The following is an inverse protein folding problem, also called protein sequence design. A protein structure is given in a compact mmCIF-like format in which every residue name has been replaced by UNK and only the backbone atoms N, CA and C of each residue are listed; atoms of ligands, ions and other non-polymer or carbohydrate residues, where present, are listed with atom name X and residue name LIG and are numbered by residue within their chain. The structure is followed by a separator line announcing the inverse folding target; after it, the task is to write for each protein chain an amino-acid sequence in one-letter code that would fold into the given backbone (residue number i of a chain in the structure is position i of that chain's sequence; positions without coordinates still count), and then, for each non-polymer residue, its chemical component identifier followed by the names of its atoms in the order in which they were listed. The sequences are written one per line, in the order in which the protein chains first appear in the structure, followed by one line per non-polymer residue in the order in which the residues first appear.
data_IF_090490723060
#
_entry.id   IF_090490723060
#
_cell.length_a   1.000
_cell.length_b   1.000
_cell.length_c   1.000
_cell.angle_alpha   90.00
_cell.angle_beta   90.00
_cell.angle_gamma   90.00
#
_symmetry.space_group_name_H-M   'P 1'
#
loop_
_entity.id
_entity.type
_entity.pdbx_description
1 polymer ?
#
# COMPACT_ATOMS: atom_id res chain seq x y z
N UNK A 1 20.80 -32.53 45.66
CA UNK A 1 19.40 -32.06 45.87
C UNK A 1 18.99 -31.84 44.81
N UNK A 2 19.58 -30.25 44.26
CA UNK A 2 19.42 -29.43 43.21
C UNK A 2 19.94 -29.66 42.04
N UNK A 3 20.89 -30.65 42.08
CA UNK A 3 21.03 -31.27 40.52
C UNK A 3 19.98 -32.17 40.17
N UNK A 4 19.18 -33.22 41.26
CA UNK A 4 18.21 -34.31 40.49
C UNK A 4 16.84 -32.73 40.62
N UNK A 5 16.70 -31.32 41.36
CA UNK A 5 15.78 -30.93 40.98
C UNK A 5 15.74 -30.40 39.65
N UNK A 6 17.28 -29.67 39.57
CA UNK A 6 17.41 -29.39 38.01
C UNK A 6 17.28 -30.49 37.13
N UNK A 7 17.71 -31.77 36.83
CA UNK A 7 17.51 -32.58 36.16
C UNK A 7 16.20 -33.11 35.76
N UNK A 8 15.61 -32.88 36.86
CA UNK A 8 14.00 -33.37 36.38
C UNK A 8 13.38 -31.84 36.28
N UNK A 9 13.72 -30.83 36.54
CA UNK A 9 12.80 -30.10 35.36
C UNK A 9 13.30 -29.91 34.51
N UNK A 10 14.58 -29.71 34.03
CA UNK A 10 15.24 -29.88 32.60
C UNK A 10 14.02 -30.79 31.68
N UNK A 11 13.89 -32.25 32.42
CA UNK A 11 13.64 -33.54 31.73
C UNK A 11 12.12 -33.33 31.39
N UNK A 12 11.26 -32.24 32.04
CA UNK A 12 10.05 -32.22 32.31
C UNK A 12 9.42 -30.34 31.68
N UNK A 13 10.24 -29.84 31.37
CA UNK A 13 10.00 -28.36 30.88
C UNK A 13 10.10 -28.67 29.84
N UNK A 14 8.67 -27.88 28.65
CA UNK A 14 8.38 -28.08 27.77
C UNK A 14 9.41 -27.50 26.92
N UNK A 15 10.19 -27.79 26.03
CA UNK A 15 11.12 -27.25 25.51
C UNK A 15 10.51 -26.53 23.76
N UNK A 16 10.74 -25.36 23.29
CA UNK A 16 10.39 -25.15 22.28
C UNK A 16 11.09 -25.40 20.98
N UNK A 17 10.20 -25.82 20.57
CA UNK A 17 10.68 -26.62 19.12
C UNK A 17 10.50 -25.64 17.97
N UNK A 18 9.75 -25.03 17.89
CA UNK A 18 9.54 -24.17 17.19
C UNK A 18 9.01 -22.90 17.78
N UNK A 19 9.23 -21.59 16.32
CA UNK A 19 8.50 -19.93 16.32
C UNK A 19 7.98 -19.67 15.24
N UNK A 20 6.84 -20.01 15.52
CA UNK A 20 5.80 -19.29 14.26
C UNK A 20 5.66 -17.73 14.44
N UNK A 21 5.89 -17.19 13.37
CA UNK A 21 6.19 -15.61 13.21
C UNK A 21 4.76 -15.71 11.96
N UNK A 22 3.89 -14.77 12.42
CA UNK A 22 3.22 -13.77 11.50
C UNK A 22 3.36 -12.26 10.95
N UNK A 23 3.51 -11.38 10.15
CA UNK A 23 4.02 -10.52 10.27
C UNK A 23 3.07 -9.47 9.62
N UNK A 24 2.70 -8.14 9.63
CA UNK A 24 1.98 -7.21 9.22
C UNK A 24 2.38 -6.02 8.85
N UNK A 25 2.09 -5.25 8.02
CA UNK A 25 2.57 -4.16 7.50
C UNK A 25 2.01 -3.27 6.51
N UNK A 26 1.56 -1.85 6.33
CA UNK A 26 1.15 -1.15 5.59
C UNK A 26 1.88 -0.25 5.24
N UNK A 27 1.59 0.67 4.21
CA UNK A 27 3.19 1.71 3.86
C UNK A 27 4.21 1.31 4.26
N UNK A 28 5.18 2.55 4.69
CA UNK A 28 6.34 2.09 5.38
C UNK A 28 6.64 0.70 6.54
N UNK A 29 5.39 0.77 6.90
CA UNK A 29 4.92 -0.41 8.17
C UNK A 29 5.71 -1.69 7.01
N UNK A 30 4.66 -2.13 5.68
CA UNK A 30 5.17 -2.92 4.93
C UNK A 30 6.46 -3.24 4.32
N UNK A 31 7.02 -1.92 4.23
CA UNK A 31 8.66 -1.96 3.59
C UNK A 31 9.34 -2.55 4.91
N UNK A 32 8.63 -2.14 6.03
CA UNK A 32 9.76 -2.47 7.49
C UNK A 32 9.60 -4.12 7.51
N UNK A 33 7.96 -4.54 7.34
CA UNK A 33 7.71 -5.59 7.47
C UNK A 33 8.85 -6.43 6.80
N UNK A 34 8.45 -6.53 5.31
CA UNK A 34 9.71 -7.52 4.33
C UNK A 34 10.99 -7.08 4.62
N UNK A 35 12.03 -5.86 5.23
CA UNK A 35 12.98 -5.84 5.81
C UNK A 35 13.24 -6.93 7.39
N UNK A 36 11.94 -6.64 7.63
CA UNK A 36 11.99 -7.71 9.40
C UNK A 36 12.35 -9.17 9.01
N UNK A 37 11.55 -9.72 8.09
CA UNK A 37 11.45 -11.26 7.86
C UNK A 37 13.05 -11.77 7.32
N UNK A 38 13.69 -10.51 6.68
CA UNK A 38 15.08 -10.71 6.09
C UNK A 38 15.81 -10.68 7.27
N UNK A 39 16.02 -9.42 8.09
CA UNK A 39 17.02 -9.66 9.09
C UNK A 39 16.48 -9.90 10.26
N UNK A 40 15.54 -10.89 10.64
CA UNK A 40 15.41 -12.35 11.58
C UNK A 40 15.71 -13.70 11.14
N UNK A 41 15.98 -13.57 9.90
CA UNK A 41 16.54 -14.59 9.22
C UNK A 41 17.64 -14.74 9.41
N UNK A 42 18.61 -13.31 9.08
CA UNK A 42 19.74 -13.14 8.96
C UNK A 42 20.60 -13.15 9.98
N UNK A 43 20.03 -12.78 11.25
CA UNK A 43 20.91 -12.42 12.34
C UNK A 43 20.61 -13.19 13.57
N UNK A 44 19.37 -14.39 13.36
CA UNK A 44 18.84 -14.89 14.31
C UNK A 44 19.03 -16.14 14.00
N UNK A 45 18.95 -16.65 12.70
CA UNK A 45 19.06 -17.81 11.88
C UNK A 45 20.06 -18.44 11.14
N UNK A 46 20.10 -19.91 10.99
CA UNK A 46 21.26 -20.50 10.57
C UNK A 46 19.90 -21.01 8.83
N UNK A 47 20.84 -21.15 8.20
CA UNK A 47 19.90 -20.88 7.02
C UNK A 47 20.22 -22.80 6.57
N UNK A 48 19.48 -23.91 6.69
CA UNK A 48 19.73 -25.39 6.32
C UNK A 48 19.04 -25.67 5.30
N UNK A 49 19.05 -25.73 4.02
CA UNK A 49 18.28 -25.90 2.57
C UNK A 49 16.87 -24.43 2.68
N UNK A 50 15.70 -24.78 2.76
CA UNK A 50 14.78 -23.66 3.03
C UNK A 50 14.35 -23.80 4.28
N UNK A 51 14.93 -24.18 5.36
CA UNK A 51 14.23 -24.10 6.68
C UNK A 51 15.45 -23.02 7.65
N UNK A 52 14.72 -22.41 8.90
CA UNK A 52 15.82 -21.40 9.17
C UNK A 52 15.36 -22.12 10.79
N UNK A 53 17.18 -22.15 11.32
CA UNK A 53 16.94 -22.51 12.62
C UNK A 53 17.25 -21.63 13.61
N UNK A 54 16.78 -21.52 14.62
CA UNK A 54 17.27 -19.99 15.73
C UNK A 54 18.45 -20.44 16.30
N UNK A 55 19.29 -19.32 16.26
CA UNK A 55 20.96 -19.57 17.02
C UNK A 55 20.56 -19.04 18.27
N UNK A 56 19.65 -18.36 19.06
CA UNK A 56 19.74 -18.02 20.08
C UNK A 56 19.31 -18.38 20.97
N UNK A 57 19.65 -19.79 20.98
CA UNK A 57 18.66 -20.77 22.33
C UNK A 57 20.43 -21.68 22.98
N UNK A 58 20.60 -21.35 23.93
CA UNK A 58 21.18 -22.33 24.65
C UNK A 58 20.70 -23.75 25.40
N UNK A 59 19.39 -23.51 24.88
CA UNK A 59 18.96 -24.65 24.78
C UNK A 59 19.48 -25.99 23.89
N UNK A 60 19.60 -27.18 24.31
CA UNK A 60 20.29 -28.38 23.50
C UNK A 60 18.98 -28.89 22.42
N UNK A 61 17.83 -28.04 22.27
CA UNK A 61 17.47 -28.32 21.03
C UNK A 61 17.14 -26.73 20.19
N UNK A 62 17.78 -26.44 19.32
CA UNK A 62 17.68 -25.33 18.50
C UNK A 62 15.90 -25.58 18.06
N UNK A 63 15.58 -24.18 18.17
CA UNK A 63 13.71 -24.27 17.80
C UNK A 63 14.07 -23.95 16.22
N UNK A 64 13.40 -24.69 15.21
CA UNK A 64 13.04 -24.02 13.86
C UNK A 64 12.00 -22.80 13.58
N UNK A 65 12.60 -21.83 13.00
CA UNK A 65 11.69 -20.22 12.81
C UNK A 65 10.68 -20.67 11.88
N UNK A 66 9.59 -20.57 11.63
CA UNK A 66 8.66 -20.58 10.52
C UNK A 66 8.36 -19.23 10.05
N UNK A 67 8.38 -18.20 9.39
CA UNK A 67 7.61 -17.01 8.86
C UNK A 67 6.54 -17.69 7.97
N UNK A 68 5.41 -18.11 8.43
CA UNK A 68 3.95 -18.93 8.09
C UNK A 68 3.20 -17.65 7.19
N UNK A 69 3.19 -16.34 7.40
CA UNK A 69 2.39 -15.71 6.74
C UNK A 69 3.55 -13.90 6.88
N UNK A 70 2.96 -13.51 5.43
CA UNK A 70 3.40 -11.73 5.29
C UNK A 70 1.90 -11.45 4.40
N UNK A 71 1.18 -10.78 5.79
CA UNK A 71 0.02 -10.07 5.10
C UNK A 71 0.99 -8.47 5.26
N UNK A 72 1.25 -7.92 3.90
CA UNK A 72 0.89 -6.33 3.61
C UNK A 72 0.25 -5.32 2.40
N UNK A 73 0.20 -4.07 3.14
CA UNK A 73 -0.73 -3.22 2.39
C UNK A 73 0.07 -2.43 1.88
N UNK A 74 -0.38 -1.98 0.64
CA UNK A 74 0.45 -0.60 -0.15
C UNK A 74 1.96 -0.57 -0.17
N UNK A 75 2.93 -1.47 -0.06
CA UNK A 75 4.18 -0.91 0.07
C UNK A 75 4.02 0.03 -0.43
N UNK A 76 5.17 0.85 0.62
CA UNK A 76 5.93 2.37 0.07
C UNK A 76 7.46 2.13 0.87
N UNK A 77 8.36 2.30 -0.16
CA UNK A 77 9.66 2.09 0.41
C UNK A 77 10.68 3.76 0.44
N UNK A 78 9.77 4.32 0.09
CA UNK A 78 9.99 5.86 -0.08
C UNK A 78 10.23 6.84 1.21
N UNK A 79 11.13 7.49 1.40
CA UNK A 79 11.61 8.45 1.84
C UNK A 79 11.30 10.06 0.75
N UNK A 80 10.67 10.07 0.14
CA UNK A 80 10.23 10.58 -1.27
C UNK A 80 9.90 12.51 -0.79
N UNK A 81 10.59 13.25 0.20
CA UNK A 81 10.25 14.30 0.39
C UNK A 81 10.75 15.22 -0.82
N UNK A 82 9.52 15.04 -2.24
CA UNK A 82 9.36 16.04 -3.43
C UNK A 82 8.10 16.56 -3.78
N UNK A 83 7.90 17.53 -3.30
CA UNK A 83 6.82 18.37 -4.50
C UNK A 83 5.54 18.98 -3.68
N UNK A 84 5.57 19.44 -2.56
CA UNK A 84 4.79 20.47 -2.22
C UNK A 84 5.70 21.72 -2.39
N UNK A 85 4.89 22.92 -2.45
CA UNK A 85 4.89 24.28 -2.64
C UNK A 85 5.57 25.23 -0.96
N UNK A 86 4.98 24.26 -0.26
CA UNK A 86 5.54 24.66 0.79
C UNK A 86 6.78 24.07 1.68
N UNK A 87 7.48 22.83 1.02
CA UNK A 87 8.70 22.10 1.12
C UNK A 87 9.84 23.37 0.34
N UNK A 88 9.49 23.96 -0.61
CA UNK A 88 10.19 24.09 -1.85
C UNK A 88 10.88 26.15 -0.70
N UNK A 89 9.52 26.63 0.00
CA UNK A 89 9.77 27.44 0.69
C UNK A 89 10.78 26.95 2.06
N UNK A 90 10.75 25.74 2.98
CA UNK A 90 11.43 25.62 4.08
C UNK A 90 13.14 25.24 3.83
N UNK A 91 13.48 25.46 2.28
CA UNK A 91 14.52 25.32 2.06
C UNK A 91 15.21 26.66 2.22
N UNK A 92 14.69 27.76 2.35
CA UNK A 92 14.99 28.96 2.88
C UNK A 92 14.25 29.55 4.17
N UNK A 93 13.66 28.29 4.95
CA UNK A 93 13.06 29.00 6.13
C UNK A 93 14.13 28.96 7.46
N UNK A 94 15.14 27.55 7.22
CA UNK A 94 15.79 27.16 7.99
C UNK A 94 17.25 27.50 7.85
N UNK A 95 17.59 28.14 7.00
CA UNK A 95 18.82 28.32 6.77
C UNK A 95 19.84 27.45 6.19
N UNK A 96 21.08 27.67 5.32
CA UNK A 96 21.80 26.47 4.70
C UNK A 96 22.49 25.79 4.88
N UNK A 97 23.06 25.81 6.05
CA UNK A 97 23.15 25.10 7.36
C UNK A 97 22.28 23.53 7.57
N UNK A 98 21.30 24.02 8.26
CA UNK A 98 20.68 23.08 8.46
C UNK A 98 19.64 22.30 7.52
N UNK A 99 19.54 23.30 6.16
CA UNK A 99 18.71 22.43 5.39
C UNK A 99 19.72 21.19 4.61
N UNK A 100 21.39 21.88 4.79
CA UNK A 100 22.36 20.51 4.85
C UNK A 100 22.27 19.52 5.09
N UNK A 101 22.41 19.98 6.36
CA UNK A 101 22.57 18.33 7.40
C UNK A 101 20.89 17.47 6.87
N UNK A 102 20.00 18.59 7.04
CA UNK A 102 18.58 17.10 6.66
C UNK A 102 18.99 16.68 5.20
N UNK A 103 19.34 17.35 4.08
CA UNK A 103 20.08 16.63 3.01
C UNK A 103 21.30 15.67 2.78
N UNK A 104 22.05 16.06 3.84
CA UNK A 104 22.82 15.08 3.90
C UNK A 104 22.80 13.76 4.70
N UNK A 105 21.97 13.87 6.00
CA UNK A 105 21.09 13.05 6.75
C UNK A 105 19.82 12.21 5.46
N UNK A 106 19.29 12.43 4.60
CA UNK A 106 18.76 11.80 3.63
C UNK A 106 19.61 11.27 2.21
N UNK A 107 20.59 11.84 1.99
CA UNK A 107 21.43 11.10 0.91
C UNK A 107 22.40 10.27 1.77
N UNK A 108 22.36 10.49 2.94
CA UNK A 108 23.38 8.93 3.78
C UNK A 108 22.21 7.90 3.88
N UNK A 109 20.98 8.30 3.35
CA UNK A 109 19.69 7.31 4.01
C UNK A 109 19.19 6.46 2.78
N UNK A 110 19.87 6.19 2.07
CA UNK A 110 20.05 4.57 1.37
C UNK A 110 20.45 3.74 2.79
N UNK A 111 18.99 3.36 3.67
CA UNK A 111 19.15 2.93 4.56
C UNK A 111 19.34 1.37 4.43
N UNK A 112 20.19 0.97 4.79
CA UNK A 112 20.61 -0.76 3.94
C UNK A 112 19.58 -1.68 3.92
N UNK A 113 18.71 -1.59 5.42
CA UNK A 113 17.70 -2.34 5.43
C UNK A 113 16.41 -2.66 4.06
N UNK A 114 16.60 -1.16 3.67
CA UNK A 114 15.50 -1.40 2.70
C UNK A 114 15.94 -1.40 0.86
N UNK A 115 17.43 -1.84 0.92
CA UNK A 115 18.64 -2.16 -0.32
C UNK A 115 17.00 -3.40 -1.15
N UNK A 116 17.00 -4.25 -0.43
CA UNK A 116 16.50 -5.82 -1.49
C UNK A 116 15.08 -5.64 0.08
N UNK A 117 13.61 -5.74 -0.79
CA UNK A 117 12.72 -5.82 -0.68
C UNK A 117 11.76 -7.13 -1.08
N UNK A 118 13.07 -7.85 -1.73
CA UNK A 118 12.19 -9.21 -2.16
C UNK A 118 11.81 -10.17 -1.18
N UNK A 119 10.37 -10.63 -1.49
CA UNK A 119 10.19 -11.57 -0.44
C UNK A 119 11.09 -12.94 -0.21
N UNK A 120 11.67 -13.42 0.58
CA UNK A 120 12.18 -14.61 0.64
C UNK A 120 11.43 -16.44 0.12
N UNK A 121 12.37 -17.33 -0.21
CA UNK A 121 11.31 -18.59 -0.55
C UNK A 121 11.06 -18.90 0.98
N UNK A 122 11.76 -19.08 2.16
CA UNK A 122 11.37 -19.32 3.49
C UNK A 122 10.32 -18.52 4.15
N UNK A 123 9.57 -17.79 3.38
CA UNK A 123 7.56 -16.84 3.75
C UNK A 123 7.19 -17.95 3.46
N UNK A 124 6.48 -18.33 3.92
CA UNK A 124 5.29 -19.52 3.78
C UNK A 124 4.62 -19.10 2.39
N UNK A 125 3.48 -18.04 3.23
CA UNK A 125 2.77 -17.32 2.07
C UNK A 125 3.04 -15.56 2.94
N UNK A 126 3.03 -15.11 1.17
CA UNK A 126 2.90 -13.68 1.21
C UNK A 126 1.65 -13.11 0.72
N UNK A 127 1.07 -12.31 1.19
CA UNK A 127 -0.41 -11.50 0.70
C UNK A 127 0.01 -9.71 0.77
N UNK A 128 0.06 -9.65 -0.40
CA UNK A 128 0.27 -8.19 -1.05
C UNK A 128 -1.11 -7.70 -1.60
N UNK A 129 -1.52 -6.19 -1.00
CA UNK A 129 -2.39 -5.37 -1.19
C UNK A 129 -2.41 -3.96 -1.82
N UNK A 130 -2.56 -3.96 -3.23
CA UNK A 130 -1.64 -2.74 -3.81
C UNK A 130 -3.37 -1.75 -3.80
N UNK A 131 -2.89 -0.42 -3.76
CA UNK A 131 -3.45 0.89 -4.03
C UNK A 131 -3.74 1.09 -5.76
N UNK A 132 -4.68 0.98 -6.13
CA UNK A 132 -4.60 0.44 -7.87
C UNK A 132 -4.51 2.19 -8.31
N UNK A 133 -5.33 3.23 -7.35
CA UNK A 133 -5.21 4.94 -7.68
C UNK A 133 -4.40 6.03 -6.58
N UNK A 134 -3.71 5.38 -6.73
CA UNK A 134 -2.61 6.20 -5.63
C UNK A 134 -1.14 6.81 -7.11
N UNK A 135 -1.54 7.68 -7.20
CA UNK A 135 -1.33 8.57 -8.15
C UNK A 135 0.37 9.42 -7.54
N UNK A 136 0.31 9.46 -6.44
CA UNK A 136 1.12 10.72 -5.78
C UNK A 136 2.36 9.98 -5.90
N UNK A 137 3.57 11.06 -6.66
CA UNK A 137 5.10 10.78 -6.86
C UNK A 137 5.61 10.47 -5.46
N UNK A 138 4.96 10.81 -4.40
CA UNK A 138 5.81 10.77 -2.98
C UNK A 138 5.24 9.20 -2.13
N UNK A 139 4.67 8.22 -2.78
CA UNK A 139 4.30 6.78 -2.32
C UNK A 139 4.19 6.19 -3.88
N UNK A 140 5.44 5.96 -4.19
CA UNK A 140 5.59 5.29 -5.22
C UNK A 140 5.38 3.56 -4.50
N UNK A 141 4.35 2.62 -4.75
CA UNK A 141 4.29 1.27 -4.57
C UNK A 141 5.59 0.60 -5.01
N UNK A 142 5.54 -0.19 -4.04
CA UNK A 142 7.34 -1.35 -3.88
C UNK A 142 6.37 -3.11 -4.11
N UNK A 143 5.51 -3.29 -5.96
CA UNK A 143 5.44 -4.52 -6.54
C UNK A 143 6.19 -6.08 -5.47
N UNK A 144 6.10 -6.74 -5.24
CA UNK A 144 6.69 -7.79 -4.74
C UNK A 144 6.89 -8.84 -5.60
N UNK A 145 6.63 -8.60 -7.32
CA UNK A 145 6.73 -9.27 -8.37
C UNK A 145 8.84 -8.80 -8.68
N UNK A 146 9.60 -10.16 -8.98
CA UNK A 146 10.99 -9.80 -9.19
C UNK A 146 10.93 -10.43 -10.95
N UNK A 147 11.51 -8.97 -11.62
CA UNK A 147 11.50 -9.56 -13.15
C UNK A 147 9.93 -9.25 -13.68
N UNK A 148 9.17 -9.11 -13.15
CA UNK A 148 7.70 -9.00 -13.69
C UNK A 148 6.58 -10.54 -13.47
N UNK A 149 7.77 -11.31 -13.29
CA UNK A 149 7.29 -12.56 -12.04
C UNK A 149 6.88 -12.17 -10.86
N UNK A 150 5.66 -12.95 -10.45
CA UNK A 150 4.94 -13.20 -9.18
C UNK A 150 5.64 -14.19 -8.34
N UNK A 151 6.65 -14.41 -7.22
CA UNK A 151 6.92 -15.63 -6.33
C UNK A 151 5.47 -16.34 -6.10
N UNK A 152 5.94 -17.62 -6.34
CA UNK A 152 5.12 -18.65 -6.13
C UNK A 152 4.59 -18.57 -4.77
N UNK A 153 5.35 -18.28 -3.73
CA UNK A 153 4.57 -18.46 -2.12
C UNK A 153 3.90 -16.70 -1.70
N UNK A 154 3.84 -16.19 -3.18
CA UNK A 154 3.14 -14.60 -2.92
C UNK A 154 1.48 -14.98 -4.02
N UNK A 155 0.94 -13.52 -3.29
CA UNK A 155 -0.32 -13.24 -3.86
C UNK A 155 -0.18 -11.79 -4.13
N UNK A 156 -0.49 -11.12 -4.99
CA UNK A 156 -0.62 -9.51 -5.36
C UNK A 156 -1.84 -9.22 -6.13
N UNK A 157 -2.43 -8.34 -5.10
CA UNK A 157 -4.16 -7.91 -5.56
C UNK A 157 -3.80 -6.61 -5.60
N UNK A 158 -4.38 -6.08 -6.82
CA UNK A 158 -4.58 -4.60 -6.50
C UNK A 158 -6.13 -4.44 -6.42
N UNK A 159 -6.24 -3.24 -5.26
CA UNK A 159 -7.75 -2.72 -4.82
C UNK A 159 -7.66 -1.56 -5.44
N UNK A 160 -9.29 -1.36 -5.83
CA UNK A 160 -9.64 -0.09 -5.86
C UNK A 160 -9.26 1.42 -5.05
N UNK A 161 -8.78 2.50 -5.12
CA UNK A 161 -8.84 3.19 -4.01
C UNK A 161 -7.34 4.08 -3.96
N UNK A 162 -7.01 4.85 -3.30
CA UNK A 162 -5.79 5.74 -2.75
C UNK A 162 -5.08 4.96 -1.63
N UNK A 163 -3.90 5.43 -1.44
CA UNK A 163 -3.38 4.48 -0.16
C UNK A 163 -4.15 3.97 1.18
N UNK A 164 -4.63 5.27 1.82
CA UNK A 164 -5.46 4.56 2.83
C UNK A 164 -6.46 3.97 2.61
N UNK A 165 -7.14 3.93 1.64
CA UNK A 165 -8.64 3.17 1.32
C UNK A 165 -8.27 1.72 1.44
N UNK A 166 -6.64 1.02 1.21
CA UNK A 166 -5.93 0.31 1.14
C UNK A 166 -5.85 -0.22 2.84
N UNK A 167 -4.90 0.17 3.13
CA UNK A 167 -4.15 0.39 4.44
C UNK A 167 -5.03 0.44 5.60
N UNK A 168 -6.26 1.85 5.54
CA UNK A 168 -7.10 2.36 6.49
C UNK A 168 -6.34 3.60 6.94
N UNK A 169 -7.17 4.40 7.47
CA UNK A 169 -6.35 5.47 8.18
C UNK A 169 -7.30 6.68 7.69
N UNK A 170 -8.26 6.59 6.72
CA UNK A 170 -9.34 7.95 6.84
C UNK A 170 -10.46 8.29 7.99
N UNK A 171 -10.65 9.60 8.01
CA UNK A 171 -11.90 9.32 9.22
C UNK A 171 -13.05 9.22 8.20
N UNK A 172 -13.82 8.85 8.66
CA UNK A 172 -15.20 8.85 8.41
C UNK A 172 -15.91 9.97 8.08
N UNK A 173 -16.45 10.61 6.57
CA UNK A 173 -17.22 11.85 6.53
C UNK A 173 -16.02 13.02 5.92
N UNK A 174 -14.84 12.80 6.21
CA UNK A 174 -13.60 14.42 6.68
C UNK A 174 -13.41 14.44 4.82
N UNK A 175 -13.35 14.04 4.15
CA UNK A 175 -12.85 14.30 2.89
C UNK A 175 -14.25 13.97 1.86
N UNK A 176 -15.04 15.53 1.50
CA UNK A 176 -16.49 15.20 0.53
C UNK A 176 -17.16 14.17 1.16
N UNK A 177 -17.63 14.10 2.05
CA UNK A 177 -18.66 13.38 3.01
C UNK A 177 -18.55 11.81 2.85
N UNK A 178 -17.05 11.43 2.11
CA UNK A 178 -17.09 10.35 1.62
C UNK A 178 -17.01 9.44 3.08
N UNK A 179 -17.79 7.55 2.43
CA UNK A 179 -17.38 7.34 3.75
C UNK A 179 -16.08 6.18 3.66
N UNK A 180 -15.12 6.39 4.70
CA UNK A 180 -14.03 5.09 4.81
C UNK A 180 -13.85 3.41 4.96
N UNK A 181 -15.16 3.24 4.73
CA UNK A 181 -15.71 1.72 4.23
C UNK A 181 -14.81 1.08 3.02
N UNK A 182 -14.52 1.84 2.21
CA UNK A 182 -13.79 0.90 1.16
C UNK A 182 -12.53 0.20 1.86
N UNK A 183 -11.58 1.02 2.90
CA UNK A 183 -10.64 -0.14 3.77
C UNK A 183 -11.19 -1.07 3.99
N UNK A 184 -12.87 -1.70 4.99
CA UNK A 184 -13.05 -2.27 5.02
C UNK A 184 -12.73 -3.66 4.02
N UNK A 185 -13.16 -3.72 2.99
CA UNK A 185 -12.57 -4.90 1.88
C UNK A 185 -11.68 -5.24 1.79
N UNK A 186 -10.45 -4.71 1.76
CA UNK A 186 -9.03 -5.20 2.06
C UNK A 186 -8.96 -5.72 3.29
N UNK A 187 -9.57 -5.16 4.65
CA UNK A 187 -8.95 -5.90 5.98
C UNK A 187 -9.91 -7.12 6.26
N UNK A 188 -11.32 -7.06 5.42
CA UNK A 188 -11.75 -8.43 5.53
C UNK A 188 -10.91 -9.35 4.70
N UNK A 189 -10.34 -9.20 3.62
CA UNK A 189 -9.79 -10.39 2.68
C UNK A 189 -8.60 -10.96 3.54
N UNK A 190 -7.70 -9.78 4.16
CA UNK A 190 -6.27 -10.10 4.70
C UNK A 190 -6.85 -10.66 6.00
N UNK A 191 -7.90 -10.01 6.76
CA UNK A 191 -8.09 -11.14 7.64
C UNK A 191 -8.27 -12.32 7.82
N UNK A 192 -9.20 -12.96 7.15
CA UNK A 192 -9.52 -13.71 5.87
C UNK A 192 -8.63 -14.75 5.94
N UNK A 193 -7.95 -14.03 4.82
CA UNK A 193 -6.56 -15.42 4.73
C UNK A 193 -5.36 -15.28 5.63
N UNK A 194 -5.38 -14.43 6.72
CA UNK A 194 -4.62 -14.87 7.83
C UNK A 194 -5.29 -15.82 8.58
N UNK A 195 -6.20 -15.39 8.88
CA UNK A 195 -7.38 -16.81 9.88
C UNK A 195 -7.53 -17.89 9.03
N UNK A 196 -6.86 -18.13 7.67
CA UNK A 196 -7.08 -19.34 7.01
C UNK A 196 -5.99 -19.77 7.15
N UNK A 197 -4.53 -19.15 7.26
CA UNK A 197 -3.13 -19.47 6.94
C UNK A 197 -2.54 -19.88 8.35
N UNK A 198 -3.83 -20.35 9.53
CA UNK A 198 -3.68 -20.58 11.07
C UNK A 198 -2.95 -19.19 11.90
N UNK A 199 -3.14 -18.05 11.37
CA UNK A 199 -2.67 -17.18 12.08
C UNK A 199 -3.71 -16.93 13.75
N UNK A 200 -3.73 -16.63 14.99
CA UNK A 200 -4.35 -17.22 16.43
C UNK A 200 -5.31 -16.23 16.48
N UNK A 201 -6.17 -15.57 15.14
CA UNK A 201 -7.35 -14.62 15.30
C UNK A 201 -8.55 -14.79 16.22
N UNK A 202 -9.38 -14.06 16.63
CA UNK A 202 -10.62 -14.72 17.46
C UNK A 202 -10.99 -14.81 15.31
N UNK A 203 -12.33 -16.15 15.50
CA UNK A 203 -13.31 -16.69 14.75
C UNK A 203 -13.93 -15.16 13.54
N UNK A 204 -14.56 -15.48 12.74
CA UNK A 204 -15.23 -14.28 12.15
C UNK A 204 -16.21 -14.01 12.99
N UNK A 205 -16.52 -14.84 13.16
CA UNK A 205 -18.08 -15.24 14.25
C UNK A 205 -17.95 -14.09 15.72
N UNK A 206 -16.86 -14.44 15.99
CA UNK A 206 -16.56 -13.44 17.49
C UNK A 206 -16.02 -12.04 16.92
N UNK A 207 -15.84 -11.71 15.72
CA UNK A 207 -15.28 -11.03 15.10
C UNK A 207 -16.62 -9.89 14.74
N UNK A 208 -17.63 -10.47 14.15
CA UNK A 208 -18.51 -9.92 13.93
C UNK A 208 -19.20 -9.38 15.05
N UNK A 209 -19.58 -10.42 15.84
CA UNK A 209 -19.88 -10.55 17.45
C UNK A 209 -19.77 -8.82 18.41
N UNK A 210 -18.39 -9.13 18.08
CA UNK A 210 -17.66 -8.20 19.05
C UNK A 210 -17.10 -6.61 18.28
N UNK A 211 -16.76 -6.82 16.82
CA UNK A 211 -16.35 -5.50 16.29
C UNK A 211 -17.06 -5.69 15.03
N UNK A 212 -18.24 -6.16 14.54
CA UNK A 212 -19.35 -6.17 13.60
C UNK A 212 -18.81 -4.18 12.99
N UNK A 213 -19.15 -3.29 13.52
CA UNK A 213 -19.17 -2.12 13.23
C UNK A 213 -17.80 -1.43 12.46
N UNK A 214 -16.46 -2.64 12.64
CA UNK A 214 -15.34 -1.86 12.12
C UNK A 214 -15.04 -2.95 10.90
N UNK A 215 -15.83 -4.10 10.77
CA UNK A 215 -15.59 -4.88 9.27
C UNK A 215 -16.85 -4.80 8.47
N UNK A 216 -18.19 -4.72 8.79
CA UNK A 216 -19.05 -4.41 8.34
C UNK A 216 -18.65 -3.34 6.76
N UNK A 217 -19.21 -4.37 6.02
CA UNK A 217 -19.72 -3.32 4.15
C UNK A 217 -20.42 -3.25 3.82
N UNK A 218 -21.50 -2.04 3.68
CA UNK A 218 -22.64 -1.93 3.32
C UNK A 218 -22.65 -3.02 1.58
N UNK A 219 -24.04 -2.98 1.65
CA UNK A 219 -24.68 -3.75 0.47
C UNK A 219 -24.28 -2.80 -0.32
N UNK A 220 -24.57 -1.66 -0.80
CA UNK A 220 -24.44 0.01 -1.20
C UNK A 220 -22.72 -0.14 -2.20
N UNK A 221 -21.74 -0.80 -1.03
CA UNK A 221 -20.43 -0.71 -1.45
C UNK A 221 -19.78 -2.07 -2.12
N UNK A 222 -20.52 -2.95 -1.95
CA UNK A 222 -20.42 -4.23 -1.74
C UNK A 222 -20.81 -4.42 -3.56
N UNK A 223 -21.79 -4.15 -3.73
CA UNK A 223 -22.56 -3.80 -5.21
C UNK A 223 -21.47 -3.42 -5.84
N UNK A 224 -21.29 -1.66 -5.14
CA UNK A 224 -20.30 -0.38 -6.34
C UNK A 224 -18.82 -1.49 -6.44
N UNK A 225 -18.14 -2.34 -5.44
CA UNK A 225 -17.02 -2.64 -5.46
C UNK A 225 -16.66 -4.30 -6.31
N UNK A 226 -18.01 -4.71 -6.60
CA UNK A 226 -18.21 -5.73 -7.76
C UNK A 226 -18.54 -5.48 -8.78
N UNK A 227 -19.17 -4.40 -8.86
CA UNK A 227 -19.23 -3.61 -10.23
C UNK A 227 -18.47 -3.19 -11.18
N UNK A 228 -17.21 -2.24 -10.58
CA UNK A 228 -15.76 -1.61 -10.45
C UNK A 228 -14.95 -3.03 -10.85
N UNK A 229 -14.95 -4.01 -9.86
CA UNK A 229 -13.75 -4.99 -10.66
C UNK A 229 -14.22 -5.93 -11.88
N UNK A 230 -15.83 -5.86 -12.12
CA UNK A 230 -15.88 -6.66 -13.10
C UNK A 230 -15.50 -5.98 -14.46
N UNK A 231 -15.66 -4.36 -14.65
CA UNK A 231 -14.74 -3.00 -15.50
C UNK A 231 -13.24 -3.64 -15.69
N UNK A 232 -12.46 -4.39 -14.89
CA UNK A 232 -11.31 -4.68 -14.55
C UNK A 232 -10.81 -5.71 -15.74
N UNK A 233 -9.32 -5.53 -16.01
CA UNK A 233 -9.33 -6.75 -17.06
C UNK A 233 -8.27 -7.58 -15.97
N UNK A 234 -8.40 -8.88 -15.98
CA UNK A 234 -7.79 -9.90 -15.10
C UNK A 234 -6.90 -10.07 -15.58
N UNK A 235 -5.37 -9.83 -14.90
CA UNK A 235 -4.21 -10.42 -15.72
C UNK A 235 -3.46 -10.54 -14.50
N UNK A 236 -2.59 -11.67 -14.75
CA UNK A 236 -1.33 -12.40 -13.75
C UNK A 236 -0.20 -10.90 -14.29
N UNK A 237 -0.12 -9.98 -14.88
CA UNK A 237 0.70 -8.78 -15.38
C UNK A 237 0.40 -7.46 -14.48
N UNK A 238 1.60 -6.74 -14.21
CA UNK A 238 0.92 -5.62 -13.18
C UNK A 238 0.97 -4.62 -14.60
N UNK A 239 1.48 -4.54 -15.56
CA UNK A 239 1.30 -3.55 -16.38
C UNK A 239 -0.22 -3.34 -16.56
N UNK A 240 -0.78 -4.30 -17.02
CA UNK A 240 -2.28 -4.89 -17.26
C UNK A 240 -3.36 -4.08 -16.04
N UNK A 241 -2.45 -5.24 -14.66
CA UNK A 241 -3.58 -4.38 -13.60
C UNK A 241 -3.48 -3.10 -13.72
N UNK A 242 -2.52 -2.31 -13.26
CA UNK A 242 -2.26 -1.07 -13.27
C UNK A 242 -2.87 0.06 -14.41
N UNK A 243 -2.69 -0.28 -15.85
CA UNK A 243 -3.16 0.40 -16.77
C UNK A 243 -4.64 0.26 -16.61
N UNK A 244 -5.37 -1.03 -16.21
CA UNK A 244 -6.89 -1.31 -16.54
C UNK A 244 -7.40 -0.40 -15.52
N UNK A 245 -6.77 -0.20 -13.95
CA UNK A 245 -7.46 0.29 -13.02
C UNK A 245 -7.17 2.27 -12.88
N UNK A 246 -5.96 2.19 -13.56
CA UNK A 246 -5.66 3.78 -14.16
C UNK A 246 -6.64 4.10 -15.52
N UNK A 247 -6.93 3.68 -15.72
CA UNK A 247 -7.56 3.78 -17.14
C UNK A 247 -9.00 4.21 -16.58
N UNK A 248 -10.03 3.35 -15.91
CA UNK A 248 -10.73 3.19 -14.99
C UNK A 248 -10.99 4.83 -14.25
N UNK A 249 -10.43 5.27 -13.55
CA UNK A 249 -9.74 6.21 -12.70
C UNK A 249 -9.73 7.58 -13.90
N UNK A 250 -9.22 7.31 -14.70
CA UNK A 250 -9.04 8.54 -15.83
C UNK A 250 -10.46 8.94 -16.09
N UNK A 251 -11.38 7.88 -16.91
CA UNK A 251 -12.23 7.93 -17.35
C UNK A 251 -13.32 8.00 -16.59
N UNK A 252 -13.57 8.20 -15.26
CA UNK A 252 -14.25 8.80 -14.29
C UNK A 252 -13.92 9.93 -13.79
N UNK A 253 -12.84 10.50 -13.48
CA UNK A 253 -12.08 11.70 -13.71
C UNK A 253 -12.73 12.56 -14.67
N UNK A 254 -12.25 12.34 -15.56
CA UNK A 254 -13.00 12.90 -16.88
C UNK A 254 -14.69 13.25 -17.21
N UNK A 255 -15.58 12.29 -16.73
CA UNK A 255 -16.52 12.30 -16.71
C UNK A 255 -16.89 13.37 -15.50
N UNK A 256 -16.45 13.37 -14.32
CA UNK A 256 -16.88 14.37 -13.26
C UNK A 256 -16.62 15.61 -13.13
N UNK A 257 -15.15 15.84 -14.18
CA UNK A 257 -14.97 17.22 -14.49
C UNK A 257 -15.70 17.57 -15.02
N UNK A 258 -16.53 16.87 -16.71
CA UNK A 258 -17.78 17.24 -17.17
C UNK A 258 -19.15 17.77 -16.19
N UNK A 259 -19.52 16.93 -15.42
CA UNK A 259 -20.70 17.36 -14.82
C UNK A 259 -20.36 18.47 -13.88
N UNK A 260 -18.78 19.18 -13.25
CA UNK A 260 -18.99 19.66 -12.70
C UNK A 260 -18.55 21.17 -13.57
N UNK A 261 -18.62 21.24 -14.68
CA UNK A 261 -18.30 22.10 -14.71
C UNK A 261 -19.61 22.33 -15.58
N UNK A 262 -20.82 21.74 -15.95
CA UNK A 262 -22.60 21.92 -15.71
C UNK A 262 -22.91 22.49 -14.61
N UNK A 263 -22.66 21.76 -13.97
CA UNK A 263 -23.00 22.37 -12.43
C UNK A 263 -22.42 23.99 -12.40
N UNK A 264 -21.62 24.26 -12.44
CA UNK A 264 -20.79 25.23 -12.66
C UNK A 264 -21.63 26.65 -13.59
N UNK A 265 -21.86 26.36 -14.66
CA UNK A 265 -22.81 27.02 -15.46
C UNK A 265 -23.86 27.54 -15.28
N UNK A 266 -24.61 26.28 -14.59
CA UNK A 266 -26.04 26.58 -13.79
C UNK A 266 -25.85 27.47 -13.04
N UNK A 267 -25.12 27.28 -11.86
CA UNK A 267 -24.75 28.03 -10.84
C UNK A 267 -24.70 29.34 -11.20
N UNK A 268 -23.84 29.81 -12.47
CA UNK A 268 -23.43 31.26 -12.83
C UNK A 268 -24.40 31.98 -13.63
N UNK A 269 -25.35 30.55 -14.18
CA UNK A 269 -26.75 31.42 -14.52
C UNK A 269 -27.86 31.34 -13.60
N UNK A 270 -28.08 30.88 -12.45
CA UNK A 270 -29.09 31.56 -11.26
C UNK A 270 -28.26 32.41 -10.50
N UNK A 271 -27.21 33.16 -10.42
CA UNK A 271 -26.85 33.93 -9.88
C UNK A 271 -26.73 35.09 -10.98
N UNK A 272 -26.87 34.82 -12.02
CA UNK A 272 -26.79 36.19 -13.33
C UNK A 272 -28.36 36.28 -13.15
N UNK A 273 -29.29 35.28 -12.89
CA UNK A 273 -30.98 36.05 -12.77
C UNK A 273 -31.39 36.28 -11.24
N UNK A 274 -30.62 36.69 -10.49
CA UNK A 274 -30.52 36.90 -9.12
C UNK A 274 -31.67 36.07 -7.92
N UNK A 275 -31.12 34.29 -8.39
CA UNK A 275 -31.76 33.15 -8.16
C UNK A 275 -31.28 32.68 -6.61
N UNK A 276 -30.13 33.30 -6.09
CA UNK A 276 -28.92 32.59 -5.76
C UNK A 276 -29.64 32.24 -4.05
N UNK A 277 -30.19 30.96 -3.88
CA UNK A 277 -30.09 30.96 -2.36
C UNK A 277 -28.81 30.46 -1.89
N UNK A 278 -28.48 30.28 -0.35
CA UNK A 278 -27.63 29.70 0.77
C UNK A 278 -27.20 28.10 -0.24
N UNK A 279 -27.78 27.43 -0.28
CA UNK A 279 -27.41 26.32 -1.14
C UNK A 279 -26.71 26.13 -2.36
N UNK A 280 -26.27 26.59 -3.03
CA UNK A 280 -25.48 26.73 -4.02
C UNK A 280 -23.46 27.16 -4.01
N UNK A 281 -23.13 26.72 -2.53
CA UNK A 281 -21.84 26.72 -2.48
C UNK A 281 -21.19 25.59 -3.28
N UNK A 282 -20.13 25.59 -3.96
CA UNK A 282 -19.54 24.30 -4.42
C UNK A 282 -18.62 23.67 -3.51
N UNK A 283 -18.48 22.47 -3.69
CA UNK A 283 -17.83 21.41 -2.32
C UNK A 283 -16.19 21.99 -2.75
N UNK A 284 -15.81 22.76 -2.03
CA UNK A 284 -14.14 23.51 -1.90
C UNK A 284 -13.62 22.15 -2.16
N UNK A 285 -13.53 20.91 -1.81
CA UNK A 285 -12.18 19.87 -2.44
C UNK A 285 -12.59 19.65 -3.49
N UNK A 286 -13.63 19.50 -3.89
CA UNK A 286 -13.99 19.11 -5.32
C UNK A 286 -13.66 20.01 -6.17
N UNK A 287 -14.04 21.07 -6.21
CA UNK A 287 -13.52 22.40 -6.87
C UNK A 287 -11.73 21.99 -6.96
N UNK A 288 -11.36 22.03 -5.74
CA UNK A 288 -9.73 22.30 -5.87
C UNK A 288 -8.83 20.76 -6.64
N UNK A 289 -9.41 19.49 -6.09
CA UNK A 289 -9.15 18.29 -7.25
C UNK A 289 -9.34 18.78 -8.46
N UNK A 290 -10.75 19.11 -9.15
CA UNK A 290 -10.72 19.77 -10.34
C UNK A 290 -9.86 20.40 -11.13
N UNK A 291 -9.59 21.38 -10.36
CA UNK A 291 -8.67 22.39 -10.41
C UNK A 291 -7.18 22.16 -10.78
N UNK A 292 -6.93 20.93 -10.16
CA UNK A 292 -5.48 20.28 -10.50
C UNK A 292 -5.54 19.09 -11.47
N UNK A 293 -6.51 18.93 -11.52
CA UNK A 293 -6.70 17.90 -12.76
C UNK A 293 -6.76 18.92 -14.03
N UNK A 294 -6.93 19.19 -14.29
CA UNK A 294 -7.31 20.96 -15.26
C UNK A 294 -5.67 21.13 -16.03
N UNK A 295 -5.27 21.57 -14.77
CA UNK A 295 -4.25 22.18 -14.94
C UNK A 295 -3.03 21.01 -15.35
N UNK A 296 -3.64 19.47 -14.79
CA UNK A 296 -2.82 18.63 -15.18
C UNK A 296 -2.90 18.19 -16.97
N UNK A 297 -4.47 18.31 -17.38
CA UNK A 297 -4.58 18.04 -18.42
C UNK A 297 -4.07 19.20 -19.40
N UNK A 298 -4.11 19.68 -18.77
CA UNK A 298 -3.49 21.26 -20.12
C UNK A 298 -1.61 21.07 -20.01
N UNK A 299 -0.91 20.76 -19.00
CA UNK A 299 0.61 20.16 -19.04
C UNK A 299 0.16 19.41 -19.70
N UNK A 300 -0.15 18.44 -19.71
CA UNK A 300 0.16 17.00 -20.97
C UNK A 300 -0.09 17.50 -21.88
N UNK A 301 -1.28 18.61 -22.50
CA UNK A 301 -1.16 18.84 -23.41
C UNK A 301 -0.66 19.78 -24.52
N UNK A 302 0.20 20.30 -23.30
CA UNK A 302 1.14 21.36 -23.69
C UNK A 302 2.68 21.01 -23.79
N UNK A 303 2.81 19.54 -23.09
CA UNK A 303 4.07 18.93 -23.06
C UNK A 303 4.06 17.75 -24.35
N UNK A 304 3.38 18.22 -25.27
CA UNK A 304 3.46 17.13 -26.65
C UNK A 304 4.52 16.65 -26.95
N UNK A 305 5.31 15.67 -27.20
CA UNK A 305 6.70 15.09 -27.17
C UNK A 305 6.85 15.49 -28.80
N UNK A 306 7.74 16.03 -29.35
CA UNK A 306 8.12 15.78 -30.57
C UNK A 306 8.33 14.98 -30.84
N UNK A 307 7.50 13.85 -31.15
CA UNK A 307 8.83 12.68 -31.74
C UNK A 307 9.54 13.23 -32.95
N UNK A 308 10.21 13.39 -32.76
CA UNK A 308 11.38 13.88 -33.63
C UNK A 308 11.57 12.56 -34.51
N UNK A 309 11.54 12.78 -36.13
CA UNK A 309 11.22 11.40 -36.84
C UNK A 309 12.75 10.75 -36.37
N UNK A 310 13.14 9.24 -36.33
CA UNK A 310 13.88 8.21 -36.33
C UNK A 310 14.22 8.83 -37.79
N UNK A 311 15.06 9.49 -38.36
CA UNK A 311 15.52 9.52 -39.39
C UNK A 311 15.81 7.59 -39.97
N UNK A 312 15.75 6.93 -41.12
CA UNK A 312 16.15 6.08 -41.22
C UNK A 312 17.96 5.59 -41.08
N UNK A 313 18.52 5.01 -40.23
CA UNK A 313 19.97 4.40 -40.01
C UNK A 313 19.88 4.42 -41.98
N UNK A 314 21.12 4.53 -42.38
CA UNK A 314 21.34 3.47 -43.74
C UNK A 314 21.96 2.66 -43.64
N UNK A 315 21.25 1.12 -44.06
CA UNK A 315 22.41 -0.01 -43.55
C UNK A 315 23.77 0.26 -44.61
N UNK A 316 24.54 -0.16 -44.25
CA UNK A 316 25.78 -0.31 -44.61
C UNK A 316 25.89 -1.23 -45.28
N UNK A 317 25.89 -2.01 -46.56
CA UNK A 317 26.62 -3.18 -47.12
C UNK A 317 27.90 -2.93 -46.90
#
# INVERSE_FOLDING_TARGET
MLEKLKSRVDDHMPHVNQINVAVFGFSRGAAQARAFVRQLAEQYCSKHEDELIWTKSWAVIQPKLVIYFLGIFDTVASIGFGGSRFESNLKYCVGPLWGGVMYLLDNAGHSDWANDLSIPSYVQFCEHYVAAHEVREKFPGDSIRSDQLLPSNCREIFYPGSHSDIGGGYDDMDQETRSNELSRIPLCNMYLSAYAAGVPFRSPQEILDQYGDMFDISTELEKCFDAYMRHITPSDRLETQVISHLNAYYHWRCGRTERQRHARKEREALIARGESGMSSAPDQYMTRTDGEWEKDVQRIAKKKPVFSAVLPMPLRM
#
